data_IF_049869776662
#
_entry.id   IF_049869776662
#
_cell.length_a   1.000
_cell.length_b   1.000
_cell.length_c   1.000
_cell.angle_alpha   90.00
_cell.angle_beta   90.00
_cell.angle_gamma   90.00
#
_symmetry.space_group_name_H-M   'P 1'
#
loop_
_entity.id
_entity.type
_entity.pdbx_description
1 polymer ?
#
# COMPACT_ATOMS: atom_id res chain seq x y z
N UNK A 1 -1.30 1.98 -22.01
CA UNK A 1 -0.96 2.48 -20.42
C UNK A 1 -0.73 1.79 -19.85
N UNK A 2 0.43 1.62 -19.12
CA UNK A 2 0.97 0.39 -17.83
C UNK A 2 -0.24 0.21 -17.16
N UNK A 3 -0.62 -1.29 -17.13
CA UNK A 3 -1.85 -1.50 -16.22
C UNK A 3 -1.22 -1.78 -14.57
N UNK A 4 0.28 -1.64 -14.45
CA UNK A 4 0.29 -1.67 -13.02
C UNK A 4 1.18 -0.43 -12.99
N UNK A 5 0.78 0.47 -12.99
CA UNK A 5 1.12 2.06 -12.61
C UNK A 5 1.73 2.13 -11.12
N UNK A 6 2.57 2.06 -10.28
CA UNK A 6 2.68 2.14 -8.74
C UNK A 6 1.97 3.33 -8.44
N UNK A 7 1.42 4.50 -9.11
CA UNK A 7 0.19 5.44 -8.99
C UNK A 7 -0.72 4.40 -8.33
N UNK A 8 -1.57 4.33 -9.62
CA UNK A 8 -2.89 3.63 -9.30
C UNK A 8 -3.31 2.06 -8.91
N UNK A 9 -2.05 1.58 -8.91
CA UNK A 9 -2.06 0.15 -8.43
C UNK A 9 -1.12 -0.34 -7.67
N UNK A 10 -0.83 -0.01 -6.62
CA UNK A 10 0.80 -0.25 -5.61
C UNK A 10 1.03 -1.57 -5.52
N UNK A 11 -0.12 -2.21 -4.69
CA UNK A 11 -0.42 -3.53 -4.34
C UNK A 11 -0.33 -4.26 -5.35
N UNK A 12 -0.48 -4.48 -6.78
CA UNK A 12 -0.29 -5.40 -8.05
C UNK A 12 1.31 -5.06 -8.63
N UNK A 13 1.64 -3.76 -8.70
CA UNK A 13 2.42 -3.21 -9.14
C UNK A 13 3.88 -3.69 -8.07
N UNK A 14 3.90 -3.75 -6.88
CA UNK A 14 4.70 -4.43 -6.05
C UNK A 14 4.82 -6.13 -6.42
N UNK A 15 3.88 -6.61 -6.57
CA UNK A 15 3.58 -8.73 -7.19
C UNK A 15 4.59 -8.25 -7.96
N UNK A 16 4.21 -7.72 -9.47
CA UNK A 16 4.81 -7.92 -10.30
C UNK A 16 6.15 -7.26 -10.69
N UNK A 17 7.03 -6.24 -9.91
CA UNK A 17 8.20 -5.86 -9.67
C UNK A 17 8.88 -7.44 -8.89
N UNK A 18 8.18 -7.50 -7.81
CA UNK A 18 8.99 -9.04 -6.87
C UNK A 18 9.04 -10.03 -7.23
N UNK A 19 7.86 -10.37 -8.19
CA UNK A 19 7.65 -12.14 -8.45
C UNK A 19 7.36 -11.74 -10.31
N UNK A 20 7.90 -11.23 -10.87
CA UNK A 20 7.58 -10.97 -12.23
C UNK A 20 6.73 -11.70 -12.57
N UNK A 21 5.20 -11.29 -12.57
CA UNK A 21 3.90 -11.66 -12.58
C UNK A 21 3.45 -10.39 -12.52
N UNK A 22 2.33 -10.93 -13.54
CA UNK A 22 1.98 -9.23 -14.35
C UNK A 22 0.24 -9.34 -13.39
N UNK A 23 -0.02 -10.58 -13.33
CA UNK A 23 -1.51 -10.71 -12.86
C UNK A 23 -0.85 -11.69 -11.05
N UNK A 24 -1.05 -10.88 -10.00
CA UNK A 24 -1.33 -11.36 -8.99
C UNK A 24 -1.95 -13.00 -8.48
N UNK A 25 -2.76 -13.12 -9.18
CA UNK A 25 -3.72 -14.10 -9.22
C UNK A 25 -2.95 -15.48 -10.15
N UNK A 26 -2.53 -15.01 -10.96
CA UNK A 26 -1.22 -16.31 -11.75
C UNK A 26 -0.50 -17.12 -10.90
N UNK A 27 -0.13 -16.73 -9.64
CA UNK A 27 0.39 -17.45 -8.74
C UNK A 27 -0.31 -18.48 -7.88
N UNK A 28 -1.47 -18.77 -8.04
CA UNK A 28 -2.25 -20.15 -8.08
C UNK A 28 -2.60 -21.14 -9.01
N UNK A 29 -2.50 -20.60 -10.39
CA UNK A 29 -3.12 -21.53 -11.56
C UNK A 29 -2.53 -23.04 -11.76
N UNK A 30 -1.07 -22.95 -11.35
CA UNK A 30 -0.19 -24.51 -11.20
C UNK A 30 -0.14 -25.31 -9.85
N UNK A 31 -1.04 -24.72 -8.86
CA UNK A 31 -1.03 -25.57 -7.72
C UNK A 31 -2.23 -26.14 -7.37
N UNK A 32 -1.64 -27.04 -6.43
CA UNK A 32 -2.71 -28.17 -5.80
C UNK A 32 -3.33 -26.86 -4.73
N UNK A 33 -4.68 -26.96 -3.93
CA UNK A 33 -5.39 -25.95 -3.11
C UNK A 33 -4.92 -26.73 -1.86
N UNK A 34 -3.81 -27.85 -1.97
CA UNK A 34 -3.42 -27.73 -0.71
C UNK A 34 -1.68 -27.75 -0.79
N UNK A 35 -1.28 -27.39 -1.48
CA UNK A 35 -0.18 -26.77 -2.08
C UNK A 35 0.26 -25.46 -0.76
N UNK A 36 1.71 -25.73 -0.01
CA UNK A 36 1.79 -24.47 0.46
C UNK A 36 1.81 -23.05 -0.54
N UNK A 37 2.35 -23.06 -1.95
CA UNK A 37 2.60 -22.69 -2.65
C UNK A 37 1.28 -21.47 -3.26
N UNK A 38 -0.03 -22.50 -3.21
CA UNK A 38 -1.16 -22.09 -3.88
C UNK A 38 -1.55 -21.36 -2.43
N UNK A 39 -1.44 -21.53 -1.50
CA UNK A 39 -2.27 -20.55 0.04
C UNK A 39 -1.44 -19.33 0.11
N UNK A 40 -0.01 -19.41 -0.30
CA UNK A 40 0.48 -18.35 0.12
C UNK A 40 0.20 -17.12 -1.43
N UNK A 41 0.16 -17.52 -2.53
CA UNK A 41 0.15 -17.20 -3.81
C UNK A 41 -1.72 -16.49 -4.01
N UNK A 42 -2.44 -17.18 -3.00
CA UNK A 42 -3.82 -16.37 -2.75
C UNK A 42 -3.51 -15.23 -1.93
N UNK A 43 -2.93 -15.58 -0.73
CA UNK A 43 -2.45 -14.72 0.31
C UNK A 43 -1.90 -13.35 -0.20
N UNK A 44 -1.14 -13.62 -1.28
CA UNK A 44 -0.23 -12.40 -1.98
C UNK A 44 -1.41 -11.72 -2.84
N UNK A 45 -2.11 -12.36 -3.82
CA UNK A 45 -2.92 -11.92 -4.58
C UNK A 45 -4.08 -11.21 -3.74
N UNK A 46 -4.55 -11.75 -2.41
CA UNK A 46 -5.66 -11.00 -1.38
C UNK A 46 -5.18 -9.84 -1.09
N UNK A 47 -3.88 -9.92 -0.99
CA UNK A 47 -3.61 -8.68 0.01
C UNK A 47 -2.80 -7.35 -0.66
N UNK A 48 -2.81 -7.91 -2.30
CA UNK A 48 -2.60 -6.96 -3.77
C UNK A 48 -3.42 -6.23 -3.69
N UNK A 49 -4.50 -7.05 -3.85
CA UNK A 49 -6.17 -6.35 -4.29
C UNK A 49 -6.11 -5.10 -3.07
N UNK A 50 -6.38 -5.95 -1.79
CA UNK A 50 -6.58 -4.64 -0.32
C UNK A 50 -5.88 -3.56 -0.48
N UNK A 51 -4.50 -3.62 -0.74
CA UNK A 51 -3.95 -2.28 -0.81
C UNK A 51 -4.34 -1.68 -2.08
N UNK A 52 -4.24 -2.23 -3.40
CA UNK A 52 -4.97 -1.33 -4.08
C UNK A 52 -6.55 -0.53 -4.14
N UNK A 53 -7.06 -1.36 -3.11
CA UNK A 53 -8.50 -0.68 -2.94
C UNK A 53 -8.59 0.37 -1.53
N UNK A 54 -7.51 -0.07 -0.93
CA UNK A 54 -7.58 0.42 0.33
C UNK A 54 -6.81 2.30 -0.26
N UNK A 55 -5.34 1.90 -0.97
CA UNK A 55 -5.37 3.04 -1.50
C UNK A 55 -6.35 4.02 -2.73
N UNK A 56 -7.31 3.48 -3.15
CA UNK A 56 -8.42 4.23 -4.40
C UNK A 56 -9.55 4.73 -2.80
N UNK A 57 -9.52 4.22 -1.94
CA UNK A 57 -10.11 4.76 -0.95
C UNK A 57 -9.53 5.90 -0.36
N UNK A 58 -8.00 5.86 -0.32
CA UNK A 58 -7.58 7.06 0.79
C UNK A 58 -7.46 8.01 -0.70
N UNK A 59 -7.32 8.14 -1.80
CA UNK A 59 -7.59 8.76 -2.48
C UNK A 59 -8.73 9.63 -2.79
N UNK A 60 -10.34 8.80 -2.78
CA UNK A 60 -11.09 9.34 -2.56
C UNK A 60 -11.76 10.22 -1.25
N UNK A 61 -11.03 9.75 -0.10
CA UNK A 61 -11.28 10.53 1.20
C UNK A 61 -10.53 11.58 0.89
N UNK A 62 -9.15 11.90 0.66
CA UNK A 62 -8.15 13.02 0.16
C UNK A 62 -9.24 13.94 -0.40
N UNK A 63 -9.52 13.33 -1.71
CA UNK A 63 -10.40 14.08 -2.26
C UNK A 63 -11.79 14.83 -1.94
N UNK A 64 -12.32 14.42 -1.22
CA UNK A 64 -13.51 14.59 -0.89
C UNK A 64 -13.21 15.64 0.92
N UNK A 65 -12.18 15.23 0.85
CA UNK A 65 -11.38 16.59 1.88
C UNK A 65 -11.15 17.57 1.86
N UNK A 66 -10.29 18.10 0.27
CA UNK A 66 -9.67 18.78 -0.17
C UNK A 66 -11.15 19.78 -0.75
N UNK A 67 -12.19 18.78 -1.23
CA UNK A 67 -13.98 19.46 -1.62
C UNK A 67 -14.50 20.07 -0.21
N UNK A 68 -14.22 19.78 0.60
CA UNK A 68 -14.73 19.59 2.03
C UNK A 68 -14.11 21.49 2.82
N UNK A 69 -12.64 21.47 2.22
CA UNK A 69 -11.87 22.11 2.84
C UNK A 69 -12.00 23.66 2.08
N UNK A 70 -12.03 23.14 0.86
CA UNK A 70 -12.35 24.42 0.18
C UNK A 70 -12.77 25.75 0.19
N UNK A 71 -14.27 25.63 0.19
CA UNK A 71 -14.96 26.66 0.70
C UNK A 71 -14.21 27.20 2.38
N UNK A 72 -13.61 26.64 3.11
CA UNK A 72 -12.82 27.23 4.31
C UNK A 72 -12.37 28.03 3.74
N UNK A 73 -10.92 27.54 2.58
CA UNK A 73 -9.96 28.29 2.23
C UNK A 73 -10.39 29.94 1.02
N UNK A 74 -11.90 29.46 1.22
CA UNK A 74 -12.23 30.90 0.49
C UNK A 74 -12.77 32.04 1.81
N UNK A 75 -13.42 31.55 2.41
CA UNK A 75 -13.51 32.25 3.63
C UNK A 75 -15.33 32.33 3.51
N UNK A 76 -15.74 30.93 2.70
CA UNK A 76 -16.98 30.93 2.84
C UNK A 76 -18.54 30.28 4.19
N UNK A 77 -17.24 29.89 5.03
CA UNK A 77 -17.90 28.94 6.22
C UNK A 77 -17.40 29.38 7.43
N UNK A 78 -18.37 30.13 7.99
CA UNK A 78 -18.47 30.61 9.85
C UNK A 78 -16.98 29.92 10.49
N UNK A 79 -16.05 30.33 11.26
CA UNK A 79 -15.12 30.10 11.57
C UNK A 79 -15.72 28.64 12.91
N UNK A 80 -16.76 28.36 13.58
CA UNK A 80 -17.15 27.20 13.84
C UNK A 80 -17.34 26.08 13.45
N UNK A 81 -17.38 25.99 11.89
CA UNK A 81 -18.08 25.09 11.30
C UNK A 81 -17.00 24.42 10.37
N UNK A 82 -15.62 25.41 11.12
CA UNK A 82 -14.15 24.75 10.50
C UNK A 82 -13.31 23.55 10.84
N UNK A 83 -13.35 24.06 12.51
CA UNK A 83 -13.14 22.83 13.43
C UNK A 83 -14.30 21.68 12.94
N UNK A 84 -14.95 21.39 13.25
CA UNK A 84 -16.33 20.32 12.82
C UNK A 84 -15.59 19.76 11.42
N UNK A 85 -15.94 20.09 10.39
CA UNK A 85 -15.15 19.73 8.80
C UNK A 85 -13.82 18.68 9.76
N UNK A 86 -12.71 19.95 9.86
CA UNK A 86 -11.27 19.46 10.59
C UNK A 86 -11.56 18.07 11.02
N UNK A 87 -11.80 18.18 11.75
CA UNK A 87 -12.46 16.78 12.68
C UNK A 87 -12.92 15.79 12.51
N UNK A 88 -13.40 15.86 11.05
CA UNK A 88 -14.50 14.87 11.13
C UNK A 88 -13.07 13.98 9.38
N UNK A 89 -12.87 14.45 9.17
CA UNK A 89 -11.93 14.00 7.63
C UNK A 89 -10.97 13.91 8.00
N UNK A 90 -9.96 14.23 9.35
CA UNK A 90 -8.51 14.02 9.53
C UNK A 90 -8.65 12.42 10.08
N UNK A 91 -9.42 11.84 10.69
CA UNK A 91 -9.21 11.01 11.78
C UNK A 91 -9.80 9.53 10.38
N UNK A 92 -10.68 9.83 9.21
CA UNK A 92 -11.00 9.02 8.19
C UNK A 92 -9.44 8.61 7.70
N UNK A 93 -8.61 9.27 7.02
CA UNK A 93 -7.44 9.64 6.05
C UNK A 93 -6.40 8.99 7.02
N UNK A 94 -6.60 9.06 8.44
CA UNK A 94 -5.22 8.42 9.23
C UNK A 94 -5.77 7.39 9.42
N UNK A 95 -6.87 6.89 9.80
CA UNK A 95 -7.59 5.09 10.15
C UNK A 95 -6.95 4.24 8.92
N UNK A 96 -7.28 5.60 7.30
CA UNK A 96 -7.13 4.79 5.88
C UNK A 96 -5.71 4.70 5.55
N UNK A 97 -5.10 5.90 6.24
CA UNK A 97 -3.40 5.38 5.82
C UNK A 97 -2.83 3.93 6.73
N UNK A 98 -3.25 4.14 8.07
CA UNK A 98 -2.57 3.37 9.05
C UNK A 98 -3.08 1.56 8.68
N UNK A 99 -4.23 1.31 8.12
CA UNK A 99 -4.69 0.23 7.42
C UNK A 99 -4.04 -0.21 6.45
N UNK A 100 -3.52 1.01 5.20
CA UNK A 100 -2.94 0.55 3.67
C UNK A 100 -1.45 0.07 4.18
N UNK A 101 -0.87 0.85 5.58
CA UNK A 101 0.70 0.74 5.71
C UNK A 101 0.49 -1.12 6.48
N UNK A 102 -0.13 -1.13 7.59
CA UNK A 102 -0.23 -2.64 7.62
C UNK A 102 -0.30 -3.87 6.44
N UNK A 103 -1.18 -3.35 5.31
CA UNK A 103 -1.82 -4.38 4.76
C UNK A 103 -0.04 -4.58 3.70
N UNK A 104 0.56 -3.32 2.63
CA UNK A 104 1.35 -3.06 2.37
C UNK A 104 2.45 -3.90 3.48
N UNK A 105 2.90 -3.92 4.69
CA UNK A 105 3.39 -4.85 5.08
C UNK A 105 3.47 -6.34 4.70
N UNK A 106 2.12 -6.79 5.32
CA UNK A 106 1.93 -8.25 5.40
C UNK A 106 2.50 -8.62 3.43
N UNK A 107 1.86 -7.52 2.87
CA UNK A 107 2.33 -7.86 1.35
C UNK A 107 3.52 -8.23 1.39
N UNK A 108 4.51 -7.70 1.72
CA UNK A 108 6.08 -7.67 1.62
C UNK A 108 6.27 -9.49 2.00
N UNK A 109 5.66 -9.64 3.55
CA UNK A 109 5.90 -10.75 4.20
C UNK A 109 5.57 -11.88 3.59
N UNK A 110 4.23 -11.93 3.03
CA UNK A 110 3.75 -12.82 1.99
C UNK A 110 4.58 -12.85 0.56
N UNK A 111 4.76 -11.94 0.07
CA UNK A 111 5.76 -12.35 -1.17
C UNK A 111 7.28 -13.02 -0.30
N UNK A 112 7.80 -12.32 0.30
CA UNK A 112 9.21 -13.17 0.53
C UNK A 112 9.23 -14.62 1.46
N UNK A 113 8.06 -15.03 1.93
CA UNK A 113 7.40 -16.05 2.15
C UNK A 113 7.42 -17.16 1.00
N UNK A 114 6.55 -16.29 -0.02
CA UNK A 114 6.87 -17.10 -1.52
C UNK A 114 8.09 -17.70 -2.12
N UNK A 115 8.97 -16.60 -2.44
CA UNK A 115 10.19 -16.94 -2.57
C UNK A 115 11.13 -18.07 -1.88
N UNK A 116 10.61 -18.06 -0.42
CA UNK A 116 11.77 -19.03 0.28
C UNK A 116 10.68 -20.42 -0.51
N UNK A 117 9.52 -20.37 -0.68
CA UNK A 117 9.01 -21.26 -1.36
C UNK A 117 9.09 -21.98 -2.24
N UNK A 118 9.17 -20.54 -3.42
CA UNK A 118 9.88 -21.30 -4.91
C UNK A 118 10.85 -20.25 -4.86
N UNK A 119 11.90 -20.72 -4.89
CA UNK A 119 13.45 -20.36 -4.48
C UNK A 119 13.72 -20.44 -6.17
N UNK A 120 13.19 -20.88 -6.94
CA UNK A 120 13.13 -21.44 -8.72
C UNK A 120 12.19 -20.94 -9.25
N UNK A 121 11.50 -19.77 -8.67
CA UNK A 121 10.83 -18.55 -9.50
C UNK A 121 11.95 -17.07 -9.24
N UNK A 122 13.26 -17.43 -9.63
CA UNK A 122 13.86 -15.52 -9.38
C UNK A 122 14.03 -14.98 -10.78
N UNK A 123 14.37 -13.80 -10.72
CA UNK A 123 14.40 -12.81 -12.18
C UNK A 123 15.17 -13.66 -13.35
N UNK A 124 15.61 -14.91 -13.37
CA UNK A 124 16.29 -15.58 -14.18
C UNK A 124 15.42 -16.63 -15.18
N UNK A 125 13.96 -16.78 -14.59
CA UNK A 125 13.28 -17.90 -15.28
C UNK A 125 12.06 -17.16 -15.97
N UNK A 126 12.56 -16.39 -16.19
CA UNK A 126 11.42 -15.08 -17.51
C UNK A 126 11.98 -15.34 -18.66
N UNK A 127 12.94 -16.29 -19.07
CA UNK A 127 13.41 -16.69 -20.12
C UNK A 127 12.26 -17.19 -21.42
N UNK A 128 11.03 -16.98 -20.86
CA UNK A 128 9.83 -17.45 -22.19
C UNK A 128 8.93 -15.96 -22.40
N UNK A 129 9.17 -15.38 -21.69
CA UNK A 129 8.04 -13.76 -21.97
C UNK A 129 9.24 -12.60 -22.62
N UNK A 130 10.40 -12.95 -22.83
CA UNK A 130 11.56 -12.42 -23.89
C UNK A 130 11.26 -13.00 -25.18
N UNK A 131 10.86 -14.00 -25.51
CA UNK A 131 10.37 -14.37 -26.87
C UNK A 131 8.99 -13.59 -27.95
N UNK A 132 8.92 -12.71 -27.74
CA UNK A 132 7.63 -12.21 -28.44
C UNK A 132 8.09 -10.91 -29.15
N UNK A 133 8.93 -10.09 -28.49
CA UNK A 133 9.71 -8.52 -28.65
C UNK A 133 10.73 -8.82 -29.60
N UNK A 134 11.32 -10.17 -30.16
CA UNK A 134 12.64 -10.06 -30.67
C UNK A 134 12.45 -10.47 -32.42
N UNK A 135 11.43 -9.92 -33.28
CA UNK A 135 11.33 -9.75 -34.45
C UNK A 135 10.77 -8.89 -34.87
N UNK A 136 11.22 -7.24 -34.68
CA UNK A 136 11.37 -6.13 -35.43
C UNK A 136 12.32 -4.95 -34.82
N UNK A 137 13.44 -5.51 -35.28
CA UNK A 137 14.84 -4.81 -34.96
C UNK A 137 15.80 -5.35 -35.79
N UNK A 138 16.00 -5.69 -37.09
CA UNK A 138 16.60 -5.35 -37.55
C UNK A 138 17.33 -4.93 -39.13
N UNK A 139 17.73 -3.01 -38.83
CA UNK A 139 17.97 -2.48 -40.16
C UNK A 139 19.38 -1.73 -39.44
N UNK A 140 20.66 -1.65 -40.59
CA UNK A 140 21.56 -1.27 -40.05
C UNK A 140 21.87 0.38 -39.74
N UNK A 141 23.35 0.41 -39.10
CA UNK A 141 23.90 1.73 -38.85
C UNK A 141 23.78 2.73 -40.20
N UNK A 142 23.67 3.96 -40.40
CA UNK A 142 24.38 4.63 -40.91
C UNK A 142 24.36 6.08 -40.31
N UNK A 143 25.84 6.78 -39.86
CA UNK A 143 26.50 7.76 -38.94
C UNK A 143 26.29 8.53 -40.08
N UNK A 144 26.03 9.82 -39.14
CA UNK A 144 26.35 11.19 -39.32
C UNK A 144 25.90 12.32 -38.14
N UNK A 145 27.24 13.09 -37.61
CA UNK A 145 27.61 13.85 -36.91
C UNK A 145 26.63 15.03 -36.10
N UNK A 146 27.08 16.08 -35.26
CA UNK A 146 26.45 16.31 -34.30
C UNK A 146 26.33 17.84 -34.64
N UNK A 147 24.61 18.53 -33.70
CA UNK A 147 24.78 20.12 -34.07
C UNK A 147 23.57 20.36 -32.96
N UNK A 148 23.64 21.60 -32.22
CA UNK A 148 23.57 21.35 -30.72
C UNK A 148 22.41 22.47 -30.40
N UNK A 149 22.03 22.12 -29.14
CA UNK A 149 20.82 23.15 -28.67
C UNK A 149 19.85 22.69 -28.32
N UNK A 150 19.01 22.60 -27.61
CA UNK A 150 18.87 23.40 -26.29
C UNK A 150 18.40 23.17 -25.01
N UNK A 151 18.96 23.76 -23.61
CA UNK A 151 17.74 23.70 -22.23
C UNK A 151 17.23 22.63 -21.37
N UNK A 152 18.09 22.42 -20.35
CA UNK A 152 17.57 22.01 -19.46
C UNK A 152 18.28 22.96 -18.09
N UNK A 153 17.17 23.68 -17.42
CA UNK A 153 17.22 24.30 -16.44
C UNK A 153 17.12 22.77 -15.46
N UNK A 154 17.84 22.40 -14.07
CA UNK A 154 18.01 21.80 -13.64
C UNK A 154 18.02 22.24 -12.12
N UNK A 155 17.43 22.93 -11.18
CA UNK A 155 17.50 23.71 -10.03
C UNK A 155 18.02 22.94 -8.78
N UNK A 156 18.95 23.86 -8.25
CA UNK A 156 19.04 24.41 -6.82
C UNK A 156 18.42 22.84 -5.79
N UNK A 157 19.10 22.57 -5.28
CA UNK A 157 19.07 22.42 -3.54
C UNK A 157 17.59 21.87 -3.28
N UNK A 158 18.31 20.46 -2.24
CA UNK A 158 17.75 20.94 -0.89
C UNK A 158 18.19 19.55 -0.11
N UNK A 159 19.48 19.72 0.67
CA UNK A 159 20.14 18.27 1.64
C UNK A 159 19.39 19.06 3.15
N UNK A 160 19.30 18.17 3.79
CA UNK A 160 18.87 18.59 4.94
C UNK A 160 17.48 17.41 5.55
N UNK A 161 17.97 16.83 6.53
CA UNK A 161 18.47 16.52 8.00
C UNK A 161 18.04 15.24 8.40
N UNK A 162 19.62 15.24 8.98
CA UNK A 162 19.84 14.08 9.77
C UNK A 162 19.46 14.60 11.29
N UNK A 163 18.69 14.03 11.90
CA UNK A 163 18.52 14.47 13.47
C UNK A 163 18.70 12.98 14.21
N UNK A 164 19.18 12.83 15.14
CA UNK A 164 19.45 11.46 16.19
C UNK A 164 18.27 11.26 16.42
N UNK A 165 18.25 9.55 17.12
CA UNK A 165 18.01 9.04 18.19
C UNK A 165 17.77 9.31 19.28
N UNK A 166 16.76 9.41 20.40
CA UNK A 166 16.72 9.24 21.93
C UNK A 166 16.91 8.00 22.27
N UNK A 167 17.83 7.23 22.72
CA UNK A 167 17.99 6.07 23.99
C UNK A 167 17.12 6.01 24.93
N UNK A 168 16.93 4.82 25.28
CA UNK A 168 15.96 4.34 26.49
C UNK A 168 16.35 4.41 28.00
N UNK A 169 15.15 5.13 28.62
CA UNK A 169 15.33 5.53 30.23
C UNK A 169 14.13 4.85 30.72
N UNK A 170 14.00 3.99 31.84
CA UNK A 170 13.57 3.66 33.25
C UNK A 170 12.24 3.28 33.17
N UNK A 171 12.48 1.96 33.30
CA UNK A 171 10.72 1.36 33.87
C UNK A 171 10.63 1.25 35.24
N UNK A 172 9.76 1.80 36.05
CA UNK A 172 9.80 1.10 37.29
C UNK A 172 7.29 1.15 37.36
N UNK A 173 7.47 0.29 37.53
CA UNK A 173 5.69 -0.25 38.09
C UNK A 173 5.17 0.14 38.97
N UNK A 174 3.95 0.70 39.08
CA UNK A 174 2.83 0.95 40.02
C UNK A 174 1.41 0.58 40.11
N UNK A 175 0.90 -0.64 40.21
CA UNK A 175 -0.48 -0.45 41.27
C UNK A 175 -1.63 -0.43 40.45
N UNK A 176 -1.74 -1.65 40.34
CA UNK A 176 -3.47 -2.32 40.00
C UNK A 176 -4.45 -1.49 41.30
N UNK A 177 -5.70 -1.58 41.23
CA UNK A 177 -6.37 -2.23 41.85
C UNK A 177 -6.99 -3.14 40.86
N UNK A 178 -7.55 -4.56 41.71
CA UNK A 178 -8.60 -5.79 41.48
C UNK A 178 -9.79 -5.22 41.94
N UNK A 179 -10.65 -5.81 41.74
CA UNK A 179 -12.24 -6.33 42.76
C UNK A 179 -13.23 -5.65 41.97
N UNK A 180 -14.62 -6.00 41.49
CA UNK A 180 -14.98 -7.35 41.45
C UNK A 180 -16.25 -7.20 40.99
N UNK A 181 -16.97 -8.55 40.15
CA UNK A 181 -17.95 -7.99 39.09
C UNK A 181 -19.28 -7.75 39.66
N UNK A 182 -20.30 -6.93 39.06
CA UNK A 182 -21.68 -6.69 39.40
C UNK A 182 -22.35 -8.29 38.95
N UNK A 183 -23.05 -9.09 40.14
CA UNK A 183 -23.87 -9.78 40.17
C UNK A 183 -25.33 -9.08 40.11
N UNK A 184 -26.23 -9.53 38.93
CA UNK A 184 -27.71 -9.10 38.24
C UNK A 184 -28.13 -10.31 38.03
N UNK A 185 -28.60 -11.28 39.33
CA UNK A 185 -29.67 -12.77 39.11
C UNK A 185 -30.88 -12.47 39.82
N UNK A 186 -31.58 -12.45 38.76
CA UNK A 186 -33.00 -13.07 39.24
C UNK A 186 -34.13 -12.34 39.96
N UNK A 187 -35.25 -11.79 39.35
CA UNK A 187 -36.30 -12.33 40.04
C UNK A 187 -37.41 -12.14 38.89
N UNK A 188 -38.11 -13.55 39.10
CA UNK A 188 -39.85 -13.69 39.15
C UNK A 188 -40.55 -12.56 38.29
N UNK A 189 -41.33 -13.37 37.80
CA UNK A 189 -42.23 -14.71 37.27
C UNK A 189 -43.43 -14.32 36.63
N UNK A 190 -44.10 -15.98 36.14
CA UNK A 190 -45.20 -15.13 35.01
C UNK A 190 -46.60 -15.18 35.61
N UNK A 191 -47.64 -14.81 35.47
CA UNK A 191 -48.83 -15.56 35.64
C UNK A 191 -49.89 -14.99 34.67
N UNK A 192 -51.52 -15.10 34.09
CA UNK A 192 -52.27 -15.10 33.92
C UNK A 192 -52.61 -14.86 32.28
#
# INVERSE_FOLDING_TARGET
MNPYDAVDRPGAHLVAEALYVDNPWDLTENFGSDDPRDIVGRLIAESARNVDSLHTELERAAQTAADLLAPILHGEIAHEQQYGVLSSVAPRIDVLAARRAVTYDQLKKAIATFRRLDPGRGPNNSAKAAAHDQERSQQPLHEKDPGPATSRVSAALCRSASVPEPRPGAVTPASAPRTAPASLRLRRSPSA
#
